data_IF_026242673901
#
_entry.id   IF_026242673901
#
_cell.length_a   1.000
_cell.length_b   1.000
_cell.length_c   1.000
_cell.angle_alpha   90.00
_cell.angle_beta   90.00
_cell.angle_gamma   90.00
#
_symmetry.space_group_name_H-M   'P 1'
#
loop_
_entity.id
_entity.type
_entity.pdbx_description
1 polymer ?
#
# COMPACT_ATOMS: atom_id res chain seq x y z
N UNK A 1 -14.86 -7.24 -13.02
CA UNK A 1 -13.52 -6.87 -12.15
C UNK A 1 -13.60 -7.75 -10.63
N UNK A 2 -11.92 -7.84 -10.68
CA UNK A 2 -11.70 -8.62 -9.19
C UNK A 2 -11.92 -7.28 -7.87
N UNK A 3 -12.77 -7.45 -6.96
CA UNK A 3 -12.65 -6.33 -6.27
C UNK A 3 -11.48 -6.06 -4.81
N UNK A 4 -11.05 -5.38 -4.72
CA UNK A 4 -9.89 -5.55 -3.16
C UNK A 4 -10.00 -6.44 -2.23
N UNK A 5 -9.74 -7.40 -1.78
CA UNK A 5 -10.04 -7.19 -0.23
C UNK A 5 -10.07 -6.27 0.61
N UNK A 6 -9.36 -5.36 0.65
CA UNK A 6 -9.14 -4.35 1.26
C UNK A 6 -10.98 -3.77 1.33
N UNK A 7 -11.81 -3.94 0.35
CA UNK A 7 -12.76 -3.03 0.22
C UNK A 7 -13.97 -3.78 0.45
N UNK A 8 -13.68 -5.48 0.84
CA UNK A 8 -14.80 -6.28 0.96
C UNK A 8 -15.90 -5.69 2.35
N UNK A 9 -16.87 -5.51 1.88
CA UNK A 9 -18.20 -4.83 2.75
C UNK A 9 -18.09 -3.15 3.21
N UNK A 10 -17.38 -2.68 2.35
CA UNK A 10 -17.66 -1.33 2.71
C UNK A 10 -18.81 -1.13 1.63
N UNK A 11 -20.10 -0.22 2.18
CA UNK A 11 -20.96 0.50 1.89
C UNK A 11 -20.87 1.70 0.94
N UNK A 12 -19.83 2.37 1.37
CA UNK A 12 -19.91 4.08 0.91
C UNK A 12 -18.05 3.62 0.25
N UNK A 13 -17.74 5.18 -0.46
CA UNK A 13 -16.68 5.27 -0.89
C UNK A 13 -15.56 5.74 0.07
N UNK A 14 -16.86 6.30 0.84
CA UNK A 14 -15.75 7.18 2.29
C UNK A 14 -15.62 6.08 3.20
N UNK A 15 -16.09 5.19 3.22
CA UNK A 15 -15.84 4.01 4.09
C UNK A 15 -14.64 3.13 3.69
N UNK A 16 -14.88 2.90 2.04
CA UNK A 16 -13.12 2.31 1.56
C UNK A 16 -12.26 3.02 1.81
N UNK A 17 -12.37 4.35 1.61
CA UNK A 17 -10.93 5.35 1.61
C UNK A 17 -10.37 5.34 3.15
N UNK A 18 -11.81 5.25 4.31
CA UNK A 18 -11.07 5.00 5.63
C UNK A 18 -10.37 3.42 5.37
N UNK A 19 -11.14 2.66 5.15
CA UNK A 19 -10.38 0.94 5.42
C UNK A 19 -8.94 1.07 4.97
N UNK A 20 -8.58 1.63 3.55
CA UNK A 20 -7.32 1.80 3.04
C UNK A 20 -6.92 2.41 3.50
N UNK A 21 -7.30 3.76 3.46
CA UNK A 21 -6.08 4.59 4.57
C UNK A 21 -5.52 4.35 6.16
N UNK A 22 -6.54 3.63 6.75
CA UNK A 22 -6.08 3.06 8.04
C UNK A 22 -5.25 1.66 7.89
N UNK A 23 -5.06 1.05 7.16
CA UNK A 23 -4.76 -0.34 7.02
C UNK A 23 -3.55 0.25 6.49
N UNK A 24 -3.14 1.09 5.51
CA UNK A 24 -1.60 1.77 4.96
C UNK A 24 -0.98 2.96 6.03
N UNK A 25 -1.77 3.22 7.43
CA UNK A 25 -0.96 3.95 8.06
C UNK A 25 -0.42 2.63 9.36
N UNK A 26 -1.29 1.56 9.49
CA UNK A 26 -1.22 0.83 10.15
C UNK A 26 0.28 -0.24 10.13
N UNK A 27 0.47 -0.74 8.68
CA UNK A 27 1.41 -1.11 7.90
C UNK A 27 2.89 -0.24 7.62
N UNK A 28 2.34 1.42 8.12
CA UNK A 28 3.70 1.93 7.68
C UNK A 28 3.92 1.95 9.05
N UNK A 29 3.16 2.47 9.98
CA UNK A 29 3.45 2.03 11.50
C UNK A 29 4.59 0.70 12.10
N UNK A 30 3.90 -0.34 11.19
CA UNK A 30 4.64 -1.38 11.87
C UNK A 30 6.31 -1.33 11.44
N UNK A 31 6.17 -0.80 10.13
CA UNK A 31 7.59 -0.62 9.32
C UNK A 31 8.77 0.16 10.24
N UNK A 32 7.69 1.28 10.95
CA UNK A 32 8.73 2.28 11.68
C UNK A 32 9.34 1.39 13.19
N UNK A 33 8.66 1.08 13.66
CA UNK A 33 8.67 0.32 14.97
C UNK A 33 9.28 -0.93 15.06
N UNK A 34 8.81 -1.87 14.41
CA UNK A 34 9.30 -3.26 14.63
C UNK A 34 10.01 -3.74 13.18
N UNK A 35 10.70 -3.14 12.30
CA UNK A 35 11.45 -3.92 11.24
C UNK A 35 12.01 -5.52 11.22
N UNK A 36 11.86 -5.64 12.64
CA UNK A 36 12.61 -6.98 12.44
C UNK A 36 11.30 -7.99 12.63
N UNK A 37 9.99 -8.02 13.24
CA UNK A 37 8.85 -8.63 12.93
C UNK A 37 8.51 -8.53 11.65
N UNK A 38 8.67 -7.62 11.37
CA UNK A 38 8.19 -7.38 9.75
C UNK A 38 9.32 -8.09 8.74
N UNK A 39 10.56 -8.42 9.32
CA UNK A 39 11.47 -9.19 8.64
C UNK A 39 11.16 -10.52 8.03
N UNK A 40 10.58 -11.26 9.86
CA UNK A 40 9.83 -12.63 9.93
C UNK A 40 8.37 -12.67 9.31
N UNK A 41 7.80 -11.71 8.88
CA UNK A 41 6.52 -11.95 8.08
C UNK A 41 6.57 -12.28 6.54
N UNK A 42 7.33 -11.37 6.75
CA UNK A 42 8.16 -11.35 5.10
C UNK A 42 8.69 -12.46 4.46
N UNK A 43 9.27 -12.98 6.14
CA UNK A 43 10.55 -13.89 5.35
C UNK A 43 11.90 -13.73 4.38
N UNK A 44 12.49 -12.20 5.08
CA UNK A 44 13.44 -11.81 4.91
C UNK A 44 14.65 -12.55 5.36
N UNK A 45 15.91 -13.26 4.58
CA UNK A 45 16.71 -13.99 5.31
C UNK A 45 17.61 -13.02 6.12
N UNK A 46 18.12 -13.77 7.13
CA UNK A 46 18.68 -12.96 8.69
C UNK A 46 19.93 -12.28 8.10
N UNK A 47 20.95 -12.93 6.72
CA UNK A 47 22.04 -12.43 6.25
C UNK A 47 22.02 -10.98 5.35
N UNK A 48 20.66 -11.11 5.41
CA UNK A 48 20.74 -9.60 4.76
C UNK A 48 19.79 -8.79 5.49
N UNK A 49 19.55 -8.70 6.70
CA UNK A 49 18.76 -7.59 7.96
C UNK A 49 20.26 -7.01 7.95
N UNK A 50 20.29 -5.83 7.62
CA UNK A 50 21.46 -4.69 8.00
C UNK A 50 20.69 -3.23 8.09
N UNK A 51 21.49 -2.69 8.61
CA UNK A 51 21.11 -0.65 8.73
C UNK A 51 20.17 -0.58 8.00
N UNK A 52 21.09 -0.72 6.57
CA UNK A 52 21.12 0.10 5.03
C UNK A 52 19.43 -0.67 4.79
N UNK A 53 18.76 -1.84 4.86
CA UNK A 53 17.69 -2.16 4.68
C UNK A 53 16.97 -2.07 5.63
N UNK A 54 17.20 -1.85 6.78
CA UNK A 54 16.11 -0.96 7.74
C UNK A 54 15.34 0.23 8.08
N UNK A 55 16.76 0.95 7.28
CA UNK A 55 16.27 2.65 7.23
C UNK A 55 15.00 2.75 5.67
N UNK A 56 15.40 2.11 4.46
CA UNK A 56 14.75 1.35 3.77
C UNK A 56 13.22 1.24 4.18
N UNK A 57 13.73 0.28 5.05
CA UNK A 57 11.88 0.09 5.32
C UNK A 57 11.42 1.25 6.23
N UNK A 58 11.79 1.44 7.08
CA UNK A 58 11.16 2.88 7.60
C UNK A 58 10.91 4.11 7.03
N UNK A 59 11.51 4.41 5.51
CA UNK A 59 10.81 5.72 5.09
C UNK A 59 10.34 4.75 4.08
N UNK A 60 10.09 3.42 3.37
CA UNK A 60 8.37 2.87 3.27
C UNK A 60 7.70 2.90 4.03
N UNK A 61 7.56 2.85 5.41
CA UNK A 61 6.35 2.87 6.51
C UNK A 61 6.32 4.60 6.41
N UNK A 62 7.10 5.31 6.77
CA UNK A 62 7.10 6.69 6.69
C UNK A 62 6.03 7.44 5.68
N UNK A 63 6.22 7.02 4.18
CA UNK A 63 5.68 7.34 3.50
C UNK A 63 4.08 6.30 3.29
N UNK A 64 3.97 5.19 3.55
CA UNK A 64 2.30 4.70 3.37
C UNK A 64 1.78 5.43 5.10
N UNK A 65 2.24 5.67 6.08
CA UNK A 65 1.45 7.09 6.63
C UNK A 65 1.68 7.71 6.56
N UNK A 66 1.84 8.83 5.57
CA UNK A 66 2.23 10.19 4.90
C UNK A 66 0.82 9.75 3.69
N UNK A 67 1.01 8.98 3.42
CA UNK A 67 -0.12 8.58 1.89
C UNK A 67 -1.46 7.95 2.40
N UNK A 68 -1.64 7.34 3.62
CA UNK A 68 -2.94 6.54 4.45
C UNK A 68 -3.30 7.89 4.83
N UNK A 69 -2.39 9.08 5.86
CA UNK A 69 -3.38 10.06 6.10
C UNK A 69 -3.28 10.92 5.02
N UNK A 70 -3.20 11.07 4.08
CA UNK A 70 -3.64 11.83 3.25
C UNK A 70 -4.62 12.02 2.30
N UNK A 71 -5.13 10.41 1.57
CA UNK A 71 -6.37 9.82 1.77
C UNK A 71 -7.40 10.27 3.03
N UNK A 72 -7.41 10.01 3.87
CA UNK A 72 -8.12 10.40 4.91
C UNK A 72 -8.64 12.18 5.12
N UNK A 73 -7.68 12.38 4.80
CA UNK A 73 -7.84 14.39 4.67
C UNK A 73 -8.64 14.64 3.25
N UNK A 74 -8.19 13.96 2.35
CA UNK A 74 -8.56 13.79 1.08
C UNK A 74 -10.32 13.36 1.15
N UNK A 75 -10.67 12.47 1.39
CA UNK A 75 -11.73 11.43 1.66
C UNK A 75 -13.31 12.84 1.36
N UNK A 76 -13.15 13.78 2.18
CA UNK A 76 -14.62 14.77 2.68
C UNK A 76 -13.93 15.83 1.08
N UNK A 77 -13.36 15.80 0.32
CA UNK A 77 -13.15 16.69 -0.27
C UNK A 77 -13.42 16.45 -2.13
N UNK A 78 -13.58 17.61 -2.65
CA UNK A 78 -14.22 17.36 -4.01
C UNK A 78 -13.86 16.51 -4.93
N UNK A 79 -14.14 16.05 -6.24
CA UNK A 79 -13.98 14.77 -6.60
C UNK A 79 -12.86 14.86 -7.52
N UNK A 80 -12.12 16.01 -7.75
CA UNK A 80 -10.80 16.21 -8.38
C UNK A 80 -10.17 16.18 -7.23
N UNK A 81 -9.56 16.07 -6.17
CA UNK A 81 -9.01 16.44 -5.46
C UNK A 81 -8.77 14.90 -4.97
N UNK A 82 -10.16 14.40 -4.72
CA UNK A 82 -9.96 12.84 -4.16
C UNK A 82 -9.33 12.01 -5.31
N UNK A 83 -9.50 12.08 -6.47
CA UNK A 83 -9.38 11.39 -7.81
C UNK A 83 -7.88 11.63 -7.64
N UNK A 84 -7.34 12.53 -7.81
CA UNK A 84 -5.74 12.87 -7.46
C UNK A 84 -5.14 12.11 -6.79
N UNK A 85 -5.97 12.20 -5.31
CA UNK A 85 -5.33 11.71 -3.94
C UNK A 85 -4.98 9.86 -4.21
N UNK A 86 -6.12 9.49 -4.92
CA UNK A 86 -6.28 7.88 -5.37
C UNK A 86 -5.09 7.73 -6.60
N UNK A 87 -5.25 8.29 -7.43
CA UNK A 87 -4.21 8.08 -8.48
C UNK A 87 -2.83 8.00 -8.25
N UNK A 88 -2.30 9.06 -7.40
CA UNK A 88 -0.93 9.10 -6.81
C UNK A 88 -0.86 8.37 -5.92
N UNK A 89 -2.04 7.60 -4.93
CA UNK A 89 -1.69 6.31 -3.92
C UNK A 89 -1.17 5.10 -5.01
N UNK A 90 -2.45 4.87 -6.28
CA UNK A 90 -2.20 3.89 -7.28
C UNK A 90 -1.11 3.85 -7.88
N UNK A 91 -0.68 4.58 -8.41
CA UNK A 91 1.28 4.70 -9.11
C UNK A 91 2.10 4.62 -8.16
N UNK A 92 2.03 4.68 -6.84
CA UNK A 92 3.16 4.70 -5.93
C UNK A 92 3.20 3.25 -5.74
N UNK A 93 1.56 2.43 -5.43
CA UNK A 93 1.47 0.62 -5.42
C UNK A 93 1.81 -0.03 -6.42
N UNK A 94 1.78 0.55 -7.38
CA UNK A 94 2.01 0.11 -9.29
C UNK A 94 3.60 0.33 -9.27
N UNK A 95 3.86 0.77 -8.82
CA UNK A 95 5.79 1.18 -9.07
C UNK A 95 6.11 -0.01 -7.56
N UNK A 96 6.10 0.01 -6.64
CA UNK A 96 6.05 -1.13 -5.43
C UNK A 96 6.18 -2.26 -5.98
N UNK A 97 5.08 -2.49 -6.74
CA UNK A 97 4.84 -3.92 -7.37
C UNK A 97 5.76 -4.49 -8.23
N UNK A 98 5.93 -3.23 -9.26
CA UNK A 98 7.58 -3.25 -10.18
C UNK A 98 8.37 -3.84 -8.94
N UNK A 99 9.02 -2.95 -8.16
CA UNK A 99 10.28 -2.89 -7.56
C UNK A 99 9.89 -4.66 -6.97
N UNK A 100 9.11 -4.90 -6.62
CA UNK A 100 9.30 -6.72 -5.65
C UNK A 100 9.27 -7.39 -6.74
N UNK A 101 9.13 -7.43 -7.97
CA UNK A 101 8.64 -8.76 -8.77
C UNK A 101 10.04 -8.69 -9.30
N UNK A 102 11.07 -7.21 -9.41
CA UNK A 102 12.09 -6.86 -10.13
C UNK A 102 13.52 -7.74 -8.83
N UNK A 103 13.06 -7.23 -7.24
CA UNK A 103 13.73 -8.21 -6.42
C UNK A 103 13.48 -9.23 -6.24
N UNK A 104 12.35 -9.84 -6.26
CA UNK A 104 12.16 -11.43 -6.06
C UNK A 104 12.90 -12.42 -7.22
N UNK A 105 13.18 -11.81 -8.72
CA UNK A 105 13.38 -12.50 -9.63
C UNK A 105 15.05 -12.64 -9.27
N UNK A 106 15.53 -11.20 -9.07
CA UNK A 106 16.76 -11.00 -8.73
C UNK A 106 17.55 -11.04 -7.53
N UNK A 107 16.68 -11.72 -6.31
CA UNK A 107 17.22 -11.61 -4.99
C UNK A 107 17.00 -12.85 -4.59
N UNK A 108 18.28 -13.82 -4.10
CA UNK A 108 18.37 -15.13 -3.33
C UNK A 108 17.68 -14.56 -2.17
N UNK A 109 16.96 -15.88 -2.20
CA UNK A 109 16.00 -16.03 -0.57
C UNK A 109 14.70 -14.75 -0.42
N UNK A 110 14.64 -14.03 -1.78
CA UNK A 110 13.32 -13.15 -1.35
C UNK A 110 12.08 -13.23 -1.83
N UNK A 111 11.89 -14.58 -2.61
CA UNK A 111 10.70 -14.74 -3.26
C UNK A 111 9.87 -14.42 -2.43
N UNK A 112 9.38 -15.02 -0.98
CA UNK A 112 8.66 -14.84 -0.28
C UNK A 112 8.09 -13.42 -0.10
N UNK A 113 9.27 -13.09 0.43
CA UNK A 113 9.02 -11.12 0.43
C UNK A 113 8.50 -11.05 -0.86
N UNK A 114 8.58 -11.19 -1.62
CA UNK A 114 8.39 -10.76 -2.95
C UNK A 114 7.02 -11.10 -2.78
N UNK A 115 6.39 -12.06 -2.98
CA UNK A 115 5.06 -12.69 -3.03
C UNK A 115 3.91 -11.69 -2.02
N UNK A 116 4.43 -11.75 -0.64
CA UNK A 116 3.45 -11.46 0.66
C UNK A 116 3.51 -9.69 0.10
N UNK A 117 4.65 -9.36 -0.37
CA UNK A 117 4.49 -7.61 -0.51
C UNK A 117 3.42 -7.71 -1.82
N UNK A 118 3.83 -8.25 -3.36
CA UNK A 118 2.72 -8.22 -3.98
C UNK A 118 1.62 -8.69 -3.82
N UNK A 119 1.14 -9.52 -2.88
CA UNK A 119 0.06 -9.83 -2.76
C UNK A 119 -1.03 -8.64 -1.96
N UNK A 120 -0.61 -8.16 -0.77
CA UNK A 120 -1.08 -6.91 0.02
C UNK A 120 -0.89 -5.47 -1.23
N UNK A 121 0.70 -5.40 -2.28
CA UNK A 121 0.49 -4.26 -2.87
C UNK A 121 -0.27 -4.43 -3.94
N UNK A 122 -0.81 -5.13 -4.37
CA UNK A 122 -1.85 -5.62 -5.36
C UNK A 122 -3.32 -5.10 -4.76
N UNK A 123 -3.67 -5.93 -3.34
CA UNK A 123 -4.68 -6.09 -2.78
C UNK A 123 -5.01 -4.18 -2.76
N UNK A 124 -4.04 -3.20 -2.37
CA UNK A 124 -3.75 -2.19 -2.49
C UNK A 124 -4.61 -1.16 -3.42
N UNK A 125 -3.55 -1.76 -4.84
CA UNK A 125 -3.52 -1.07 -5.64
C UNK A 125 -5.00 -1.04 -6.61
N UNK A 126 -5.42 -2.20 -6.57
CA UNK A 126 -6.59 -2.50 -6.74
C UNK A 126 -8.04 -1.87 -5.88
N UNK A 127 -7.60 -1.38 -4.90
CA UNK A 127 -8.23 -0.79 -3.99
C UNK A 127 -8.72 0.68 -4.84
N UNK A 128 -7.46 1.44 -4.87
CA UNK A 128 -7.34 2.98 -5.42
C UNK A 128 -7.68 2.94 -6.93
N UNK A 129 -7.67 2.03 -7.56
CA UNK A 129 -8.44 1.68 -9.25
C UNK A 129 -9.77 1.91 -9.13
N UNK A 130 -10.13 0.87 -8.41
CA UNK A 130 -11.65 0.87 -7.65
C UNK A 130 -12.33 2.39 -7.43
N UNK A 131 -11.70 2.96 -6.31
CA UNK A 131 -12.27 4.18 -5.80
C UNK A 131 -11.91 5.10 -6.89
N UNK A 132 -11.08 5.22 -7.96
CA UNK A 132 -11.05 6.25 -9.14
C UNK A 132 -12.47 6.10 -9.72
N UNK A 133 -13.13 4.64 -10.03
CA UNK A 133 -13.78 4.31 -10.80
C UNK A 133 -15.36 4.93 -10.30
N UNK A 134 -15.48 5.01 -8.94
CA UNK A 134 -16.53 5.52 -8.11
C UNK A 134 -16.61 6.64 -8.12
N UNK A 135 -15.40 7.66 -8.38
CA UNK A 135 -15.66 9.39 -8.27
C UNK A 135 -15.59 9.57 -9.66
N UNK A 136 -15.15 8.78 -10.77
CA UNK A 136 -15.24 8.93 -11.81
C UNK A 136 -16.73 8.59 -12.58
N UNK A 137 -17.80 7.53 -11.79
CA UNK A 137 -18.83 7.66 -11.98
C UNK A 137 -20.13 8.56 -11.09
N UNK A 138 -19.63 9.04 -10.27
CA UNK A 138 -20.46 10.00 -9.91
C UNK A 138 -20.59 11.45 -10.23
N UNK A 139 -19.29 11.97 -11.37
CA UNK A 139 -18.63 12.99 -11.36
C UNK A 139 -19.33 12.96 -13.20
N UNK A 140 -19.68 12.17 -13.94
CA UNK A 140 -20.59 12.03 -14.98
C UNK A 140 -22.03 12.13 -14.79
#
# INVERSE_FOLDING_TARGET
MARSPFLLGAGSEREAVNRIGVARICVGSMLLITTGLARRLFGVPAEQDNGALRLVARFFGVRNVVLGAWALMARDRGPDERRLCYQLNAAVDATDLGILVVGGLEGEGLWQAATMGAALGSSALLAWMDLIKEVDTAAS
#
